data_IF_893630962320
#
_entry.id   IF_893630962320
#
_cell.length_a   1.000
_cell.length_b   1.000
_cell.length_c   1.000
_cell.angle_alpha   90.00
_cell.angle_beta   90.00
_cell.angle_gamma   90.00
#
_symmetry.space_group_name_H-M   'P 1'
#
loop_
_entity.id
_entity.type
_entity.pdbx_description
1 polymer ?
#
# COMPACT_ATOMS: atom_id res chain seq x y z
N UNK A 1 -2.18 -13.58 16.75
CA UNK A 1 -2.27 -12.56 15.83
C UNK A 1 -1.04 -11.53 15.55
N UNK A 2 -0.43 -12.00 14.40
CA UNK A 2 0.71 -11.36 14.52
C UNK A 2 1.21 -9.81 14.30
N UNK A 3 1.54 -8.89 14.71
CA UNK A 3 1.48 -7.52 14.35
C UNK A 3 2.21 -7.53 12.69
N UNK A 4 0.85 -6.80 12.20
CA UNK A 4 1.36 -6.62 10.96
C UNK A 4 2.21 -5.23 10.45
N UNK A 5 3.20 -5.61 9.89
CA UNK A 5 4.17 -4.94 9.96
C UNK A 5 3.79 -3.65 9.01
N UNK A 6 4.47 -2.52 9.42
CA UNK A 6 4.07 -1.11 8.31
C UNK A 6 4.65 -1.07 6.96
N UNK A 7 4.11 -1.35 6.30
CA UNK A 7 4.72 -1.21 4.99
C UNK A 7 5.15 0.03 4.03
N UNK A 8 4.48 0.69 4.88
CA UNK A 8 5.03 2.88 4.27
C UNK A 8 6.20 3.05 5.24
N UNK A 9 6.94 4.21 4.88
CA UNK A 9 7.72 4.91 5.07
C UNK A 9 7.07 5.80 6.07
N UNK A 10 7.03 5.81 7.46
CA UNK A 10 5.93 6.93 8.37
C UNK A 10 6.63 8.16 8.36
N UNK A 11 7.71 8.64 8.22
CA UNK A 11 8.20 9.99 8.08
C UNK A 11 7.57 10.36 6.79
N UNK A 12 8.06 9.56 5.48
CA UNK A 12 7.54 10.39 4.39
C UNK A 12 6.10 10.22 3.96
N UNK A 13 5.26 9.67 4.80
CA UNK A 13 4.17 9.60 4.41
C UNK A 13 3.53 10.80 5.27
N UNK A 14 4.03 10.83 6.89
CA UNK A 14 3.70 12.26 7.50
C UNK A 14 4.43 13.90 6.86
N UNK A 15 5.28 13.66 6.27
CA UNK A 15 5.87 14.67 5.70
C UNK A 15 5.06 14.71 4.15
N UNK A 16 4.87 14.01 3.48
CA UNK A 16 3.61 14.07 2.27
C UNK A 16 2.06 14.95 2.79
N UNK A 17 1.66 14.27 3.63
CA UNK A 17 0.75 14.57 3.96
C UNK A 17 0.89 16.33 4.74
N UNK A 18 1.48 16.40 5.57
CA UNK A 18 1.66 17.77 6.14
C UNK A 18 2.09 18.88 5.17
N UNK A 19 2.94 18.49 4.11
CA UNK A 19 3.60 19.45 3.12
C UNK A 19 2.23 19.56 1.70
N UNK A 20 1.41 18.81 1.29
CA UNK A 20 0.55 19.22 0.57
C UNK A 20 -0.80 19.27 1.68
N UNK A 21 -1.08 19.74 2.53
CA UNK A 21 -2.40 20.21 2.88
C UNK A 21 -2.03 21.00 4.77
N UNK A 22 -1.07 21.08 4.90
CA UNK A 22 -0.66 21.82 6.60
C UNK A 22 -0.93 21.02 7.69
N UNK A 23 -1.88 19.79 7.66
CA UNK A 23 -2.14 18.22 8.41
C UNK A 23 -1.26 18.29 9.46
N UNK A 24 -1.79 17.51 10.28
CA UNK A 24 -0.63 16.96 10.90
C UNK A 24 -1.57 15.15 10.87
N UNK A 25 -0.57 14.15 11.09
CA UNK A 25 -1.19 12.57 10.89
C UNK A 25 -0.94 12.11 12.02
N UNK A 26 -2.30 11.46 12.28
CA UNK A 26 -2.46 10.88 13.23
C UNK A 26 -1.70 9.36 13.59
N UNK A 27 -0.93 8.86 14.35
CA UNK A 27 -0.30 7.42 14.44
C UNK A 27 -0.79 6.43 14.23
N UNK A 28 -2.23 6.16 14.17
CA UNK A 28 -3.60 4.89 13.22
C UNK A 28 -3.07 5.14 11.34
N UNK A 29 -2.74 6.09 10.88
CA UNK A 29 -3.24 6.46 9.64
C UNK A 29 -1.80 5.71 8.63
N UNK A 30 -0.60 5.02 9.50
CA UNK A 30 0.42 4.37 8.66
C UNK A 30 -0.06 2.89 8.95
N UNK A 31 -0.90 2.15 10.03
CA UNK A 31 -1.33 0.89 9.95
C UNK A 31 -2.41 0.66 8.96
N UNK A 32 -3.20 1.75 8.82
CA UNK A 32 -4.08 1.78 8.30
C UNK A 32 -4.07 1.65 6.56
N UNK A 33 -2.98 2.85 6.12
CA UNK A 33 -2.66 2.52 4.53
C UNK A 33 -1.88 1.50 4.33
N UNK A 34 -0.95 0.76 5.27
CA UNK A 34 -0.08 -0.60 5.61
C UNK A 34 -1.09 -1.59 5.13
N UNK A 35 -2.34 -1.47 5.28
CA UNK A 35 -3.48 -2.37 5.18
C UNK A 35 -3.99 -2.17 3.54
N UNK A 36 -4.06 -1.16 2.95
CA UNK A 36 -4.92 -0.58 1.80
C UNK A 36 -3.55 -1.28 0.62
N UNK A 37 -2.29 -1.03 1.04
CA UNK A 37 -1.24 -1.65 0.55
C UNK A 37 -0.97 -2.97 0.29
N UNK A 38 -0.78 -3.62 1.33
CA UNK A 38 -1.54 -4.82 1.34
C UNK A 38 -2.80 -5.57 0.32
N UNK A 39 -3.75 -4.67 0.48
CA UNK A 39 -4.85 -5.70 -0.11
C UNK A 39 -4.54 -5.28 -1.60
N UNK A 40 -4.44 -3.94 -1.96
CA UNK A 40 -3.86 -3.57 -3.59
C UNK A 40 -2.80 -4.58 -4.00
N UNK A 41 -1.26 -5.00 -3.39
CA UNK A 41 -0.42 -6.28 -3.52
C UNK A 41 -1.24 -7.51 -3.91
N UNK A 42 -1.94 -7.79 -3.08
CA UNK A 42 -2.65 -8.92 -2.82
C UNK A 42 -3.52 -9.47 -4.52
N UNK A 43 -3.77 -8.09 -4.53
CA UNK A 43 -4.90 -8.17 -5.60
C UNK A 43 -3.99 -8.16 -7.07
N UNK A 44 -2.87 -7.52 -6.88
CA UNK A 44 -1.97 -7.46 -8.00
C UNK A 44 -0.97 -8.79 -8.11
N UNK A 45 -1.08 -9.47 -7.24
CA UNK A 45 -0.30 -10.97 -6.93
C UNK A 45 -1.45 -11.83 -7.64
N UNK A 46 -2.58 -11.62 -7.34
CA UNK A 46 -3.28 -12.91 -8.58
C UNK A 46 -3.32 -12.40 -9.91
N UNK A 47 -3.54 -11.31 -10.15
CA UNK A 47 -3.78 -10.68 -11.81
C UNK A 47 -2.24 -11.15 -12.71
N UNK A 48 -1.27 -11.07 -11.84
CA UNK A 48 0.25 -11.96 -12.37
C UNK A 48 0.37 -13.29 -12.32
N UNK A 49 -0.11 -13.93 -11.04
CA UNK A 49 -0.43 -14.86 -11.08
C UNK A 49 -1.38 -15.86 -12.12
N UNK A 50 -2.40 -15.44 -12.45
CA UNK A 50 -3.35 -15.60 -13.57
C UNK A 50 -2.91 -15.23 -14.93
N UNK A 51 -2.00 -14.37 -15.08
CA UNK A 51 -1.40 -14.15 -16.38
C UNK A 51 0.10 -15.13 -16.49
N UNK A 52 -0.17 -15.83 -15.51
CA UNK A 52 1.24 -17.36 -15.52
C UNK A 52 2.90 -16.46 -15.58
N UNK A 53 3.10 -15.44 -14.60
CA UNK A 53 3.81 -14.70 -14.14
C UNK A 53 4.10 -15.17 -12.67
N UNK A 54 5.41 -14.86 -12.47
CA UNK A 54 6.44 -14.65 -10.98
C UNK A 54 6.45 -13.33 -10.89
N UNK A 55 6.31 -12.22 -11.34
CA UNK A 55 6.94 -10.83 -11.37
C UNK A 55 5.45 -10.09 -11.51
N UNK A 56 5.34 -9.46 -10.24
CA UNK A 56 4.28 -8.35 -10.53
C UNK A 56 4.60 -7.29 -11.28
N UNK A 57 3.85 -6.75 -12.12
CA UNK A 57 4.06 -5.70 -12.46
C UNK A 57 2.91 -4.21 -12.37
N UNK A 58 3.36 -3.33 -12.72
CA UNK A 58 2.86 -2.33 -12.57
C UNK A 58 1.64 -2.40 -13.08
N UNK A 59 0.87 -2.75 -14.48
CA UNK A 59 -0.36 -2.85 -15.11
C UNK A 59 -1.08 -4.24 -14.05
N UNK A 60 -0.24 -4.75 -13.01
CA UNK A 60 -1.14 -5.73 -12.17
C UNK A 60 -1.53 -4.81 -11.43
N UNK A 61 -1.71 -3.68 -10.93
CA UNK A 61 -2.37 -2.39 -10.17
C UNK A 61 -3.52 -2.04 -11.05
N UNK A 62 -3.51 -1.66 -12.22
CA UNK A 62 -4.50 -0.98 -13.24
C UNK A 62 -5.30 -2.14 -13.62
N UNK A 63 -5.61 -3.26 -13.68
CA UNK A 63 -6.82 -3.87 -13.65
C UNK A 63 -7.69 -3.66 -12.32
N UNK A 64 -8.51 -2.76 -12.66
CA UNK A 64 -9.88 -2.81 -12.02
C UNK A 64 -11.28 -3.94 -11.88
N UNK A 65 -11.32 -4.21 -10.65
CA UNK A 65 -11.85 -5.00 -10.46
C UNK A 65 -13.58 -4.87 -11.38
#
# INVERSE_FOLDING_TARGET
MSEQDVLVVVSKLKNYIRAASEMNTSGNVAPKLSQIVRMLCDQAIQNAKNDGRKTVMDRDFEKAA
#
